data_IF_018008788871
#
_entry.id   IF_018008788871
#
_cell.length_a   1.000
_cell.length_b   1.000
_cell.length_c   1.000
_cell.angle_alpha   90.00
_cell.angle_beta   90.00
_cell.angle_gamma   90.00
#
_symmetry.space_group_name_H-M   'P 1'
#
loop_
_entity.id
_entity.type
_entity.pdbx_description
1 polymer ?
#
# COMPACT_ATOMS: atom_id res chain seq x y z
N UNK A 1 -9.56 8.59 22.88
CA UNK A 1 -9.27 9.21 21.88
C UNK A 1 -8.57 10.75 22.29
N UNK A 2 -7.10 10.62 21.68
CA UNK A 2 -6.34 11.85 20.69
C UNK A 2 -6.13 12.80 21.69
N UNK A 3 -5.14 12.94 22.68
CA UNK A 3 -4.43 14.00 23.26
C UNK A 3 -2.81 13.98 22.18
N UNK A 4 -2.41 13.15 22.14
CA UNK A 4 -0.82 13.21 21.52
C UNK A 4 -1.12 13.60 19.76
N UNK A 5 -2.71 13.25 18.99
CA UNK A 5 -3.01 13.25 18.09
C UNK A 5 -2.71 14.74 17.80
N UNK A 6 -3.52 15.29 18.25
CA UNK A 6 -3.66 16.56 18.40
C UNK A 6 -2.16 17.53 18.77
N UNK A 7 -1.99 16.78 19.58
CA UNK A 7 -0.08 17.67 19.74
C UNK A 7 0.80 18.04 18.78
N UNK A 8 0.69 16.62 17.70
CA UNK A 8 1.32 16.61 16.89
C UNK A 8 0.94 17.22 15.30
N UNK A 9 -0.44 17.34 15.45
CA UNK A 9 -1.08 18.21 14.12
C UNK A 9 -0.73 19.77 14.42
N UNK A 10 -1.13 19.86 15.79
CA UNK A 10 -1.19 21.33 16.00
C UNK A 10 0.68 22.29 15.88
N UNK A 11 1.82 21.11 15.79
CA UNK A 11 2.70 21.45 15.72
C UNK A 11 2.85 21.58 13.73
N UNK A 12 2.67 20.56 13.31
CA UNK A 12 2.69 21.14 11.81
C UNK A 12 1.62 21.76 11.28
N UNK A 13 0.97 22.32 12.10
CA UNK A 13 -0.11 23.74 11.78
C UNK A 13 1.06 25.06 12.05
N UNK A 14 1.67 25.07 13.24
CA UNK A 14 2.44 26.04 13.40
C UNK A 14 3.56 26.12 13.10
N UNK A 15 3.99 25.22 12.43
CA UNK A 15 5.28 24.79 11.43
C UNK A 15 5.22 25.47 10.04
N UNK A 16 3.95 25.18 9.98
CA UNK A 16 3.30 25.64 8.03
C UNK A 16 2.83 26.83 8.52
N UNK A 17 2.14 27.61 9.53
CA UNK A 17 1.98 28.66 9.80
C UNK A 17 2.99 30.13 9.88
N UNK A 18 4.00 29.53 10.04
CA UNK A 18 5.31 30.36 10.24
C UNK A 18 6.19 30.18 8.76
N UNK A 19 5.55 29.61 7.81
CA UNK A 19 6.54 29.49 6.66
C UNK A 19 5.71 30.73 5.76
N UNK A 20 6.41 31.84 5.51
CA UNK A 20 5.95 32.78 4.27
C UNK A 20 5.51 31.88 3.23
N UNK A 21 5.77 30.88 2.80
CA UNK A 21 5.97 30.78 1.25
C UNK A 21 4.73 29.80 1.24
N UNK A 22 4.07 29.15 2.17
CA UNK A 22 2.97 28.16 2.29
C UNK A 22 1.96 29.10 2.40
N UNK A 23 1.38 28.79 1.14
CA UNK A 23 0.07 29.99 1.27
C UNK A 23 -1.60 28.71 2.31
N UNK A 24 -1.31 27.53 2.09
CA UNK A 24 -2.24 26.66 2.57
C UNK A 24 -2.05 25.17 2.95
N UNK A 25 -2.86 24.96 4.20
CA UNK A 25 -2.00 23.74 4.33
C UNK A 25 -3.76 22.92 4.52
N UNK A 26 -3.91 21.91 3.38
CA UNK A 26 -5.20 21.40 3.85
C UNK A 26 -5.17 19.54 4.24
N UNK A 27 -6.05 19.19 5.45
CA UNK A 27 -5.91 17.70 5.54
C UNK A 27 -6.85 17.04 4.35
N UNK A 28 -6.66 15.56 4.26
CA UNK A 28 -7.36 14.91 2.95
C UNK A 28 -7.22 13.88 3.72
N UNK A 29 -7.64 12.46 2.67
CA UNK A 29 -7.48 11.02 3.17
C UNK A 29 -8.73 10.63 4.43
N UNK A 30 -8.30 9.89 5.24
CA UNK A 30 -8.95 9.10 6.36
C UNK A 30 -9.72 10.46 7.81
N UNK A 31 -8.75 11.29 7.78
CA UNK A 31 -9.01 11.87 8.74
C UNK A 31 -9.94 13.57 8.02
N UNK A 32 -10.07 13.57 7.12
CA UNK A 32 -10.64 14.43 6.81
C UNK A 32 -12.35 13.81 5.90
N UNK A 33 -12.43 12.18 6.30
CA UNK A 33 -13.59 11.83 5.50
C UNK A 33 -14.36 11.93 7.46
N UNK A 34 -15.84 11.95 6.68
CA UNK A 34 -17.52 11.76 7.74
C UNK A 34 -17.64 10.77 7.55
N UNK A 35 -16.95 9.42 7.83
CA UNK A 35 -17.08 7.53 7.64
C UNK A 35 -17.10 7.47 8.96
N UNK A 36 -16.52 8.04 10.39
CA UNK A 36 -16.04 7.98 11.30
C UNK A 36 -15.54 6.66 11.69
N UNK A 37 -14.42 6.75 10.66
CA UNK A 37 -13.44 5.61 10.71
C UNK A 37 -12.08 5.83 10.60
N UNK A 38 -12.00 7.01 11.30
CA UNK A 38 -10.24 7.27 12.05
C UNK A 38 -10.40 7.24 13.43
N UNK A 39 -9.33 6.68 13.74
CA UNK A 39 -8.31 5.76 14.93
C UNK A 39 -7.22 5.96 15.08
N UNK A 40 -6.40 5.68 16.09
CA UNK A 40 -5.36 6.17 16.66
C UNK A 40 -4.24 5.52 15.45
N UNK A 41 -4.43 4.86 14.74
CA UNK A 41 -3.20 4.43 13.79
C UNK A 41 -3.57 4.96 12.26
N UNK A 42 -4.62 5.86 12.18
CA UNK A 42 -4.75 6.63 11.16
C UNK A 42 -3.40 7.53 10.58
N UNK A 43 -3.30 7.48 9.39
CA UNK A 43 -1.85 8.47 8.70
C UNK A 43 -2.49 9.87 9.06
N UNK A 44 -2.10 10.57 8.52
CA UNK A 44 -1.77 12.22 8.37
C UNK A 44 -1.61 12.43 6.61
N UNK A 45 -2.95 12.57 5.63
CA UNK A 45 -2.73 12.98 4.61
C UNK A 45 -2.80 14.56 4.77
N UNK A 46 -1.56 15.56 4.00
CA UNK A 46 -1.38 16.74 4.54
C UNK A 46 -1.17 17.47 2.57
N UNK A 47 -1.92 17.97 2.59
CA UNK A 47 -1.36 18.89 0.67
C UNK A 47 -0.77 20.39 1.65
N UNK A 48 0.27 20.37 1.00
CA UNK A 48 0.81 22.07 1.17
C UNK A 48 0.54 22.48 -0.13
N UNK A 49 0.44 23.66 0.11
CA UNK A 49 0.38 25.00 -0.98
C UNK A 49 1.06 25.87 -0.81
N UNK A 50 2.27 25.81 -1.89
CA UNK A 50 3.53 26.59 -1.60
C UNK A 50 3.68 27.63 -2.81
N UNK A 51 4.09 28.97 -3.18
CA UNK A 51 5.14 29.58 -3.54
C UNK A 51 5.93 29.04 -4.18
N UNK A 52 6.89 27.63 -3.17
CA UNK A 52 7.88 27.31 -3.89
C UNK A 52 8.06 26.23 -3.29
N UNK A 53 7.49 25.00 -4.31
CA UNK A 53 7.60 23.85 -4.03
C UNK A 53 8.80 23.06 -3.86
N UNK A 54 9.55 23.24 -4.77
CA UNK A 54 11.17 23.10 -4.99
C UNK A 54 11.57 23.09 -3.63
N UNK A 55 11.95 23.94 -2.59
CA UNK A 55 11.96 24.15 -1.32
C UNK A 55 11.82 23.12 -0.43
N UNK A 56 10.57 22.23 -1.01
CA UNK A 56 10.34 21.02 0.02
C UNK A 56 10.78 19.47 -0.88
N UNK A 57 10.92 19.52 -2.30
CA UNK A 57 10.91 18.21 -2.63
C UNK A 57 12.65 17.96 -3.13
N UNK A 58 13.20 19.06 -2.93
CA UNK A 58 15.01 19.02 -3.20
C UNK A 58 15.49 19.07 -2.04
N UNK A 59 15.15 19.29 -0.82
CA UNK A 59 15.47 19.01 0.33
C UNK A 59 14.69 18.83 1.47
N UNK A 60 15.79 18.19 2.22
CA UNK A 60 14.74 16.78 3.72
C UNK A 60 15.00 17.68 4.73
N UNK A 61 16.10 18.95 4.87
CA UNK A 61 15.76 19.60 6.16
C UNK A 61 14.51 20.11 7.07
N UNK A 62 13.95 20.13 6.22
CA UNK A 62 11.94 21.00 6.83
C UNK A 62 11.76 20.23 7.91
N UNK A 63 12.03 19.05 7.41
CA UNK A 63 11.33 17.54 8.45
C UNK A 63 11.65 18.13 9.84
N UNK A 64 12.78 17.90 9.50
CA UNK A 64 13.20 17.81 11.23
C UNK A 64 12.70 19.31 11.54
N UNK A 65 12.80 20.17 11.33
CA UNK A 65 11.68 21.58 11.77
C UNK A 65 10.21 21.16 12.41
N UNK A 66 9.65 19.81 12.33
CA UNK A 66 8.93 19.79 12.62
C UNK A 66 8.73 18.34 13.82
N UNK A 67 9.11 17.97 13.97
CA UNK A 67 9.85 16.65 14.88
C UNK A 67 10.93 15.61 14.11
N UNK A 68 11.34 14.82 15.41
CA UNK A 68 12.48 13.89 15.15
C UNK A 68 11.70 12.85 13.71
N UNK A 69 12.74 13.07 12.71
CA UNK A 69 12.25 11.78 11.63
C UNK A 69 12.92 10.74 11.92
N UNK A 70 12.32 9.52 12.16
CA UNK A 70 12.91 8.01 12.29
C UNK A 70 12.87 7.49 10.90
N UNK A 71 12.23 7.68 9.52
CA UNK A 71 12.25 7.18 8.21
C UNK A 71 11.10 8.11 7.39
N UNK A 72 11.92 8.22 6.22
CA UNK A 72 11.23 8.70 4.96
C UNK A 72 11.40 8.16 3.66
N UNK A 73 10.83 8.27 2.70
CA UNK A 73 10.96 7.73 1.76
C UNK A 73 11.34 9.23 0.53
N UNK A 74 12.70 9.14 -0.22
CA UNK A 74 12.69 9.72 -1.37
C UNK A 74 11.66 10.70 -2.24
N UNK A 75 11.37 11.94 -2.34
CA UNK A 75 10.26 12.33 -2.91
C UNK A 75 9.78 11.72 -4.38
N UNK A 76 8.66 11.10 -4.39
CA UNK A 76 8.22 10.44 -5.64
C UNK A 76 6.90 11.38 -5.87
N UNK A 77 7.10 11.37 -7.83
CA UNK A 77 6.53 12.61 -8.68
C UNK A 77 4.94 11.23 -8.92
N UNK A 78 3.98 11.93 -8.73
CA UNK A 78 2.73 11.34 -10.04
C UNK A 78 1.64 12.54 -10.14
N UNK A 79 2.12 12.64 -11.64
CA UNK A 79 1.48 13.90 -12.59
C UNK A 79 1.77 15.12 -11.85
N UNK A 80 1.12 15.99 -11.17
CA UNK A 80 1.50 16.97 -11.02
C UNK A 80 1.70 17.29 -9.26
N UNK A 81 1.62 16.08 -8.56
CA UNK A 81 1.99 16.20 -7.07
C UNK A 81 3.30 15.29 -6.92
N UNK A 82 4.05 16.37 -5.89
CA UNK A 82 4.99 15.16 -5.24
C UNK A 82 4.63 15.10 -4.16
N UNK A 83 4.92 13.95 -3.72
CA UNK A 83 4.80 13.19 -2.32
C UNK A 83 5.74 13.45 -1.72
N UNK A 84 6.00 13.35 0.01
CA UNK A 84 6.73 12.98 0.60
C UNK A 84 6.38 12.02 1.92
N UNK A 85 6.96 10.71 1.76
CA UNK A 85 6.06 10.20 2.86
C UNK A 85 6.96 9.63 3.93
N UNK A 86 6.29 10.35 5.34
CA UNK A 86 7.60 10.31 6.56
C UNK A 86 6.72 9.73 7.74
N UNK A 87 7.61 8.89 8.34
CA UNK A 87 7.77 8.80 9.59
C UNK A 87 8.28 9.60 10.85
N UNK A 88 8.12 10.08 11.80
CA UNK A 88 8.23 10.80 13.26
C UNK A 88 8.02 9.97 13.89
N UNK A 89 8.88 10.60 14.81
CA UNK A 89 8.96 10.01 16.49
C UNK A 89 7.56 9.56 17.19
N UNK A 90 7.33 8.39 17.39
CA UNK A 90 6.27 8.11 18.24
C UNK A 90 5.26 7.07 16.98
N UNK A 91 6.24 6.52 15.88
CA UNK A 91 5.39 6.13 14.93
C UNK A 91 4.81 6.98 13.99
N UNK A 92 4.53 8.56 14.02
CA UNK A 92 3.25 8.65 13.43
C UNK A 92 3.83 9.36 12.46
N UNK A 93 2.42 8.61 10.93
CA UNK A 93 3.38 8.47 9.81
C UNK A 93 2.17 9.93 8.79
N UNK A 94 2.95 10.46 8.41
CA UNK A 94 2.56 11.74 7.78
C UNK A 94 2.92 11.58 6.06
N UNK A 95 1.84 11.91 5.00
CA UNK A 95 1.83 11.61 3.47
C UNK A 95 1.64 13.24 3.03
N UNK A 96 2.85 14.13 2.80
CA UNK A 96 2.85 15.58 2.57
C UNK A 96 2.88 15.07 1.17
N UNK A 97 1.68 16.02 0.60
CA UNK A 97 1.57 16.10 -1.00
C UNK A 97 1.76 17.79 -1.43
N UNK A 98 3.22 18.12 -1.93
CA UNK A 98 3.73 19.43 -1.95
C UNK A 98 3.21 20.27 -3.60
N UNK A 99 2.57 20.62 -3.27
CA UNK A 99 1.71 21.63 -4.69
C UNK A 99 2.25 22.86 -4.51
N UNK A 100 1.99 23.26 -6.09
CA UNK A 100 1.75 25.02 -6.47
C UNK A 100 0.89 25.41 -6.26
N UNK A 101 1.15 26.43 -5.62
CA UNK A 101 -0.36 27.36 -5.17
C UNK A 101 -0.97 27.78 -6.25
N UNK A 102 -0.61 27.93 -7.53
CA UNK A 102 -1.32 27.72 -8.90
C UNK A 102 -2.04 27.26 -9.11
N UNK A 103 -2.04 25.69 -8.70
CA UNK A 103 -3.03 24.60 -8.26
C UNK A 103 -4.49 24.82 -7.58
N UNK A 104 -4.05 25.50 -6.47
CA UNK A 104 -4.89 25.75 -5.62
C UNK A 104 -5.88 26.64 -6.58
N UNK A 105 -5.23 27.95 -7.10
CA UNK A 105 -5.92 29.08 -7.42
C UNK A 105 -6.60 28.63 -8.85
N UNK A 106 -6.21 27.55 -9.59
CA UNK A 106 -6.95 26.56 -10.73
C UNK A 106 -8.48 25.63 -10.03
N UNK A 107 -8.32 25.17 -9.21
CA UNK A 107 -9.20 24.50 -8.61
C UNK A 107 -10.65 25.25 -8.06
N UNK A 108 -10.13 26.49 -7.63
CA UNK A 108 -10.86 27.87 -7.24
C UNK A 108 -12.03 27.85 -8.52
N UNK A 109 -10.60 28.86 -9.50
CA UNK A 109 -11.05 29.37 -10.43
C UNK A 109 -11.87 28.40 -12.07
N UNK A 110 -11.94 27.29 -11.89
CA UNK A 110 -12.80 26.19 -12.40
C UNK A 110 -13.47 25.39 -11.94
N UNK A 111 -13.86 25.86 -10.47
CA UNK A 111 -14.48 25.22 -9.36
C UNK A 111 -15.14 23.51 -9.24
N UNK A 112 -13.42 23.16 -9.55
CA UNK A 112 -13.17 21.62 -9.84
C UNK A 112 -11.88 21.19 -8.66
N UNK A 113 -12.38 20.15 -8.25
CA UNK A 113 -11.35 19.60 -7.32
C UNK A 113 -11.06 18.28 -7.94
N UNK A 114 -9.71 17.26 -7.85
CA UNK A 114 -9.62 16.27 -7.66
C UNK A 114 -10.62 15.16 -6.95
N UNK A 115 -10.44 14.16 -7.54
CA UNK A 115 -10.84 12.56 -6.87
C UNK A 115 -10.65 12.66 -5.05
N UNK A 116 -9.55 13.10 -4.56
CA UNK A 116 -9.18 13.38 -3.58
C UNK A 116 -9.72 14.06 -2.64
N UNK A 117 -9.60 15.06 -3.01
CA UNK A 117 -10.68 16.28 -2.28
C UNK A 117 -11.86 16.33 -2.28
N UNK A 118 -12.90 15.59 -3.37
CA UNK A 118 -14.31 14.88 -3.73
C UNK A 118 -14.53 14.06 -2.55
N UNK A 119 -13.93 13.12 -2.29
CA UNK A 119 -13.53 12.69 -0.76
C UNK A 119 -13.77 12.90 0.42
N UNK A 120 -12.98 14.07 0.77
CA UNK A 120 -13.28 14.77 1.92
C UNK A 120 -12.12 15.45 2.08
N UNK A 121 -11.96 16.84 2.37
CA UNK A 121 -10.37 17.75 2.89
C UNK A 121 -11.57 18.89 3.99
N UNK A 122 -10.20 19.30 5.02
CA UNK A 122 -10.50 19.74 5.84
C UNK A 122 -9.34 21.11 5.55
N UNK A 123 -9.69 22.59 5.43
CA UNK A 123 -8.79 23.59 5.56
C UNK A 123 -8.13 23.37 6.92
N UNK A 124 -6.92 23.69 7.25
CA UNK A 124 -6.55 23.73 8.45
C UNK A 124 -5.41 25.16 8.40
N UNK A 125 -5.01 25.67 7.46
CA UNK A 125 -4.75 26.73 7.66
C UNK A 125 -4.52 27.72 5.80
N UNK A 126 -5.59 29.00 5.67
CA UNK A 126 -5.56 29.38 4.54
C UNK A 126 -5.25 30.94 4.99
N UNK A 127 -3.93 31.50 4.68
CA UNK A 127 -3.52 32.91 4.62
C UNK A 127 -3.99 33.57 3.73
N UNK A 128 -4.34 33.50 2.56
CA UNK A 128 -5.02 33.98 1.22
C UNK A 128 -6.22 34.11 1.07
N UNK A 129 -7.25 33.47 2.02
CA UNK A 129 -8.91 33.18 1.45
C UNK A 129 -9.10 32.31 0.73
N UNK A 130 -7.56 31.47 0.01
CA UNK A 130 -8.23 30.78 -1.38
C UNK A 130 -8.63 29.51 -1.45
N UNK A 131 -7.71 28.55 -0.28
CA UNK A 131 -8.55 27.66 0.33
C UNK A 131 -10.02 27.40 0.45
N UNK A 132 -10.74 28.76 1.30
CA UNK A 132 -12.01 28.51 1.35
C UNK A 132 -13.14 28.75 0.42
N UNK A 133 -12.69 28.93 -1.11
CA UNK A 133 -13.27 29.02 -2.20
C UNK A 133 -13.12 27.67 -3.19
N UNK A 134 -12.91 26.46 -2.16
CA UNK A 134 -12.75 25.51 -3.05
C UNK A 134 -14.62 25.11 -3.07
N UNK A 135 -14.64 23.93 -3.94
CA UNK A 135 -16.06 23.99 -3.99
C UNK A 135 -16.24 22.87 -2.72
N UNK A 136 -17.53 22.45 -2.47
CA UNK A 136 -18.03 21.50 -1.07
C UNK A 136 -17.55 19.96 -1.75
N UNK A 137 -16.91 19.06 -0.85
CA UNK A 137 -16.51 17.95 -1.50
C UNK A 137 -18.31 17.13 -1.29
N UNK A 138 -18.49 16.19 -2.10
CA UNK A 138 -19.38 15.68 -2.78
C UNK A 138 -19.69 13.95 -1.41
N UNK A 139 -18.36 13.83 -0.94
CA UNK A 139 -17.84 13.00 -0.18
C UNK A 139 -18.06 11.06 -0.53
N UNK A 140 -18.44 11.62 -2.11
CA UNK A 140 -18.44 9.78 -2.60
C UNK A 140 -16.81 9.40 -3.02
N UNK A 141 -17.05 8.12 -3.50
CA UNK A 141 -15.64 7.43 -4.30
C UNK A 141 -15.99 7.48 -5.48
N UNK A 142 -14.62 7.94 -6.28
CA UNK A 142 -15.09 7.72 -7.64
C UNK A 142 -15.83 6.37 -8.41
N UNK A 143 -16.67 6.30 -9.09
CA UNK A 143 -16.85 4.93 -9.84
C UNK A 143 -15.36 4.44 -10.52
N UNK A 144 -15.12 3.42 -9.83
CA UNK A 144 -13.48 2.23 -10.45
C UNK A 144 -14.66 2.04 -12.05
N UNK A 145 -13.51 2.07 -12.80
CA UNK A 145 -13.64 1.78 -14.52
C UNK A 145 -13.82 0.04 -14.20
N UNK A 146 -14.79 -0.51 -14.57
CA UNK A 146 -15.48 -2.18 -15.26
C UNK A 146 -14.08 -2.61 -15.79
N UNK A 147 -13.36 -3.37 -16.04
CA UNK A 147 -12.74 -4.43 -16.64
C UNK A 147 -13.87 -4.53 -18.15
N UNK A 148 -12.98 -4.10 -19.03
CA UNK A 148 -13.00 -5.38 -20.59
C UNK A 148 -12.71 -6.97 -20.35
N UNK A 149 -13.37 -7.56 -21.16
CA UNK A 149 -13.69 -8.87 -21.51
C UNK A 149 -12.09 -9.61 -21.48
N UNK A 150 -11.47 -8.76 -22.14
CA UNK A 150 -10.01 -9.05 -22.32
C UNK A 150 -9.50 -8.88 -21.04
N UNK A 151 -9.58 -8.11 -20.64
CA UNK A 151 -8.69 -7.78 -19.15
C UNK A 151 -9.05 -8.57 -18.07
N UNK A 152 -10.30 -9.02 -17.53
CA UNK A 152 -10.83 -9.78 -16.95
C UNK A 152 -10.40 -11.39 -17.50
N UNK A 153 -10.18 -11.53 -18.80
CA UNK A 153 -9.86 -13.07 -19.30
C UNK A 153 -8.26 -13.04 -18.72
N UNK A 154 -7.61 -12.09 -18.92
CA UNK A 154 -6.12 -12.14 -19.12
C UNK A 154 -5.74 -11.92 -17.45
N UNK A 155 -6.48 -11.31 -16.56
CA UNK A 155 -6.10 -11.99 -14.96
C UNK A 155 -6.49 -12.78 -14.81
N UNK A 156 -7.50 -13.64 -14.97
CA UNK A 156 -8.04 -14.93 -14.67
C UNK A 156 -6.85 -16.22 -15.70
N UNK A 157 -5.89 -15.87 -16.44
CA UNK A 157 -5.37 -16.76 -17.27
C UNK A 157 -3.88 -16.57 -16.46
N UNK A 158 -3.51 -15.40 -16.35
CA UNK A 158 -2.38 -14.90 -15.00
C UNK A 158 -2.04 -15.79 -14.32
N UNK A 159 -3.56 -15.71 -13.86
CA UNK A 159 -3.67 -16.61 -12.15
C UNK A 159 -3.74 -17.81 -11.90
N UNK A 160 -4.18 -18.39 -12.80
CA UNK A 160 -4.08 -20.11 -12.76
C UNK A 160 -2.58 -20.21 -13.81
N UNK A 161 -1.98 -19.38 -14.62
CA UNK A 161 -0.43 -19.76 -14.94
C UNK A 161 0.38 -19.29 -13.16
N UNK A 162 0.50 -18.58 -12.60
CA UNK A 162 1.41 -18.40 -11.55
C UNK A 162 0.79 -19.38 -10.33
N UNK A 163 -0.35 -19.75 -10.45
CA UNK A 163 -1.28 -21.48 -9.31
C UNK A 163 -0.35 -22.36 -10.23
N UNK A 164 -0.07 -22.55 -11.86
CA UNK A 164 0.72 -23.85 -11.89
C UNK A 164 2.16 -23.96 -11.27
N UNK A 165 2.92 -23.07 -10.93
CA UNK A 165 4.20 -23.12 -11.36
C UNK A 165 4.74 -23.61 -9.10
N UNK A 166 3.10 -22.96 -8.50
CA UNK A 166 3.96 -23.37 -6.97
C UNK A 166 4.30 -24.95 -6.68
N UNK A 167 3.37 -25.92 -7.33
CA UNK A 167 3.81 -27.18 -6.79
C UNK A 167 5.01 -27.69 -7.30
N UNK A 168 5.69 -27.00 -8.50
CA UNK A 168 6.98 -27.64 -8.42
C UNK A 168 7.71 -26.63 -7.95
N UNK A 169 7.86 -25.49 -7.22
CA UNK A 169 8.54 -24.57 -6.25
C UNK A 169 8.69 -24.87 -5.28
N UNK A 170 7.40 -25.78 -4.88
CA UNK A 170 6.92 -26.88 -3.63
C UNK A 170 8.18 -28.09 -3.35
N UNK A 171 8.35 -28.35 -4.61
CA UNK A 171 8.61 -29.50 -4.43
C UNK A 171 10.38 -29.67 -4.75
N UNK A 172 10.69 -28.48 -5.17
CA UNK A 172 12.25 -27.97 -5.29
C UNK A 172 13.02 -27.41 -4.09
N UNK A 173 11.98 -26.96 -2.71
CA UNK A 173 11.76 -26.45 -1.24
C UNK A 173 12.54 -25.02 -1.89
N UNK A 174 11.94 -24.12 -2.74
CA UNK A 174 12.17 -22.85 -3.28
C UNK A 174 10.91 -21.89 -3.01
N UNK A 175 11.43 -21.75 -1.30
CA UNK A 175 10.02 -20.95 -0.57
C UNK A 175 9.75 -19.93 -0.81
N UNK A 176 10.96 -19.18 -1.46
CA UNK A 176 10.73 -17.24 -1.89
C UNK A 176 9.93 -17.58 -2.92
N UNK A 177 9.96 -18.38 -3.69
CA UNK A 177 9.47 -18.22 -4.79
C UNK A 177 8.27 -18.50 -5.03
N UNK A 178 7.87 -19.62 -4.24
CA UNK A 178 6.37 -19.84 -3.35
C UNK A 178 5.34 -18.22 -3.38
N UNK A 179 6.27 -18.11 -2.41
CA UNK A 179 5.48 -17.03 -1.72
C UNK A 179 5.45 -15.68 -3.14
N UNK A 180 6.44 -15.58 -3.63
CA UNK A 180 6.28 -14.59 -4.63
C UNK A 180 5.29 -14.42 -5.07
N UNK A 181 4.87 -15.91 -5.85
CA UNK A 181 4.31 -16.48 -7.01
C UNK A 181 2.81 -16.29 -5.80
N UNK A 182 2.93 -16.83 -4.82
CA UNK A 182 1.18 -16.95 -3.80
C UNK A 182 0.86 -15.15 -3.99
N UNK A 183 1.71 -14.22 -3.83
CA UNK A 183 1.61 -12.77 -3.98
C UNK A 183 1.14 -12.11 -5.08
N UNK A 184 1.66 -12.78 -6.01
CA UNK A 184 1.11 -12.21 -7.43
C UNK A 184 -0.38 -12.89 -7.69
N UNK A 185 -0.53 -14.00 -7.27
CA UNK A 185 -1.41 -14.57 -7.41
C UNK A 185 -3.40 -13.78 -6.41
N UNK A 186 -2.29 -13.37 -5.17
CA UNK A 186 -3.26 -12.48 -4.43
C UNK A 186 -3.89 -11.05 -5.14
N UNK A 187 -2.35 -10.99 -5.92
CA UNK A 187 -3.29 -8.90 -6.30
C UNK A 187 -3.72 -9.13 -6.96
N UNK A 188 -4.15 -10.77 -8.22
CA UNK A 188 -5.12 -10.74 -9.24
C UNK A 188 -6.64 -11.22 -8.50
N UNK A 189 -6.46 -11.84 -7.63
CA UNK A 189 -7.35 -12.07 -6.72
C UNK A 189 -8.36 -10.80 -6.12
N UNK A 190 -7.50 -9.88 -5.55
CA UNK A 190 -7.43 -8.88 -5.03
C UNK A 190 -8.18 -7.85 -6.28
N UNK A 191 -7.36 -7.43 -7.38
CA UNK A 191 -8.53 -7.08 -8.56
C UNK A 191 -9.48 -7.61 -8.80
N UNK A 192 -9.70 -8.97 -9.29
CA UNK A 192 -11.08 -9.36 -9.42
C UNK A 192 -12.25 -9.01 -8.35
N UNK A 193 -11.64 -8.70 -7.15
CA UNK A 193 -12.89 -8.59 -6.23
C UNK A 193 -13.01 -7.43 -6.00
N UNK A 194 -12.10 -6.10 -6.21
CA UNK A 194 -12.37 -4.60 -6.59
C UNK A 194 -13.51 -4.37 -7.27
N UNK A 195 -12.88 -5.22 -8.81
CA UNK A 195 -13.92 -5.11 -9.94
C UNK A 195 -15.15 -5.46 -10.10
N UNK A 196 -15.30 -6.54 -9.16
CA UNK A 196 -16.75 -6.75 -8.88
C UNK A 196 -17.30 -6.01 -7.94
N UNK A 197 -16.76 -5.56 -6.93
CA UNK A 197 -17.07 -4.61 -5.70
C UNK A 197 -17.92 -3.28 -6.44
N UNK A 198 -17.01 -3.16 -7.44
CA UNK A 198 -17.38 -1.79 -8.35
C UNK A 198 -18.58 -2.07 -9.30
N UNK A 199 -18.54 -3.05 -9.89
CA UNK A 199 -19.92 -3.81 -10.38
C UNK A 199 -21.24 -3.66 -9.62
N UNK A 200 -20.98 -3.63 -8.36
CA UNK A 200 -22.17 -3.66 -7.24
C UNK A 200 -22.48 -2.80 -6.49
N UNK A 201 -21.41 -1.33 -7.60
CA UNK A 201 -21.72 -0.09 -6.72
C UNK A 201 -21.30 0.07 -5.34
N UNK A 202 -20.11 -0.62 -4.84
CA UNK A 202 -19.86 -0.39 -3.46
C UNK A 202 -18.43 0.99 -3.68
N UNK A 203 -18.10 0.85 -2.57
CA UNK A 203 -16.87 1.60 -1.72
C UNK A 203 -15.79 1.17 -2.06
N UNK A 204 -15.66 0.39 -3.17
CA UNK A 204 -14.25 0.23 -3.12
C UNK A 204 -12.41 0.80 -2.85
N UNK A 205 -12.29 0.54 -1.66
CA UNK A 205 -11.53 1.48 -1.28
C UNK A 205 -9.60 0.59 -1.96
N UNK A 206 -9.05 1.14 -2.22
CA UNK A 206 -7.50 1.29 -2.55
C UNK A 206 -7.04 -0.21 -1.67
N UNK A 207 -5.92 -0.96 -2.35
CA UNK A 207 -5.44 -2.08 -2.05
C UNK A 207 -6.02 -3.55 -0.67
N UNK A 208 -7.26 -3.52 -1.10
CA UNK A 208 -8.14 -4.06 -0.19
C UNK A 208 -8.43 -3.44 0.97
N UNK A 209 -8.10 -2.07 1.58
CA UNK A 209 -8.57 -1.79 2.64
C UNK A 209 -10.11 -1.89 2.80
N UNK A 210 -10.61 -2.15 4.35
CA UNK A 210 -11.64 -2.43 5.23
C UNK A 210 -12.44 -3.42 3.72
N UNK A 211 -11.64 -4.49 3.02
CA UNK A 211 -12.73 -5.07 2.26
C UNK A 211 -13.88 -6.17 2.88
N UNK A 212 -13.71 -6.50 4.45
CA UNK A 212 -14.98 -6.55 4.95
C UNK A 212 -16.52 -6.03 4.40
N UNK A 213 -16.07 -4.66 4.20
CA UNK A 213 -17.43 -4.22 4.05
C UNK A 213 -17.98 -4.07 2.85
N UNK A 214 -17.01 -4.12 1.72
CA UNK A 214 -17.65 -3.77 0.30
C UNK A 214 -17.47 -5.29 -0.46
N UNK A 215 -16.81 -6.40 0.00
CA UNK A 215 -17.62 -7.83 -0.60
C UNK A 215 -18.28 -8.43 0.14
N UNK A 216 -19.04 -9.24 -0.36
CA UNK A 216 -19.99 -10.26 0.56
C UNK A 216 -19.67 -10.94 1.64
N UNK A 217 -20.25 -10.93 2.76
CA UNK A 217 -19.63 -11.67 4.01
C UNK A 217 -19.58 -13.21 3.62
N UNK A 218 -19.75 -13.61 2.91
CA UNK A 218 -19.59 -15.08 2.92
C UNK A 218 -18.32 -15.17 2.04
N UNK A 219 -18.04 -14.59 1.26
CA UNK A 219 -16.46 -14.53 0.72
C UNK A 219 -15.55 -14.32 1.79
N UNK A 220 -15.45 -13.08 2.50
CA UNK A 220 -14.91 -12.28 3.24
C UNK A 220 -14.65 -13.48 4.40
N UNK A 221 -15.65 -14.23 5.02
CA UNK A 221 -15.31 -15.72 5.89
C UNK A 221 -14.23 -17.03 5.05
N UNK A 222 -14.16 -16.56 3.50
CA UNK A 222 -13.23 -17.39 3.09
C UNK A 222 -12.17 -16.55 2.47
N UNK A 223 -11.88 -15.40 2.94
CA UNK A 223 -10.94 -14.63 2.42
C UNK A 223 -9.18 -15.17 3.86
N UNK A 224 -10.26 -15.14 4.72
CA UNK A 224 -9.04 -15.92 6.14
C UNK A 224 -8.18 -16.76 5.47
N UNK A 225 -8.49 -18.22 5.15
CA UNK A 225 -8.33 -19.12 4.14
C UNK A 225 -7.16 -18.84 3.52
N UNK A 226 -7.51 -17.93 2.40
CA UNK A 226 -6.58 -17.01 1.40
C UNK A 226 -5.07 -16.41 1.98
N UNK A 227 -5.61 -15.70 3.06
CA UNK A 227 -4.81 -15.18 3.46
C UNK A 227 -3.94 -15.92 5.07
N UNK A 228 -4.11 -16.79 5.31
CA UNK A 228 -3.20 -17.66 6.03
C UNK A 228 -2.41 -17.73 5.52
N UNK A 229 -1.16 -16.78 6.48
CA UNK A 229 0.42 -16.88 5.81
C UNK A 229 1.26 -18.28 6.44
N UNK A 230 0.26 -18.91 7.01
CA UNK A 230 0.69 -20.35 7.65
C UNK A 230 0.99 -20.82 6.27
N UNK A 231 2.05 -21.24 5.70
CA UNK A 231 2.50 -22.05 4.37
C UNK A 231 1.73 -23.03 4.75
N UNK A 232 1.50 -23.63 3.34
CA UNK A 232 -0.08 -24.37 2.58
C UNK A 232 -0.91 -25.30 3.85
N UNK A 233 -2.18 -25.10 4.17
CA UNK A 233 -2.77 -25.58 5.11
C UNK A 233 -1.90 -27.58 5.62
N UNK A 234 -1.20 -26.88 6.14
CA UNK A 234 -0.02 -28.19 6.48
C UNK A 234 -0.56 -29.50 7.45
N UNK A 235 -2.10 -28.95 7.89
CA UNK A 235 -2.65 -30.20 8.47
C UNK A 235 -3.79 -30.65 7.44
N UNK A 236 -3.10 -31.41 6.24
CA UNK A 236 -4.32 -32.20 6.05
C UNK A 236 -4.69 -31.86 4.85
N UNK A 237 -5.00 -30.20 4.36
CA UNK A 237 -5.81 -29.65 3.25
C UNK A 237 -5.19 -29.00 2.06
N UNK A 238 -6.10 -29.78 0.59
CA UNK A 238 -5.10 -29.16 -0.52
C UNK A 238 -4.85 -27.93 -0.42
N UNK A 239 -3.55 -27.33 -1.54
CA UNK A 239 -3.74 -25.91 -1.41
C UNK A 239 -4.82 -24.84 -2.64
N UNK A 240 -5.41 -26.13 -2.94
CA UNK A 240 -6.38 -25.54 -3.72
C UNK A 240 -7.31 -25.06 -3.60
N UNK A 241 -8.28 -25.42 -2.17
CA UNK A 241 -9.35 -25.26 -1.76
C UNK A 241 -10.13 -23.94 -1.07
N UNK A 242 -9.03 -23.33 -1.54
CA UNK A 242 -9.29 -21.89 -0.70
C UNK A 242 -9.84 -21.18 -2.55
N UNK A 243 -9.01 -21.73 -3.25
CA UNK A 243 -9.32 -20.93 -4.17
C UNK A 243 -10.35 -21.82 -5.56
N UNK A 244 -10.52 -22.96 -5.16
CA UNK A 244 -12.04 -23.15 -5.88
C UNK A 244 -13.11 -22.72 -5.71
N UNK A 245 -13.40 -22.13 -4.64
CA UNK A 245 -14.75 -21.87 -3.81
C UNK A 245 -14.89 -20.10 -4.35
N UNK A 246 -13.53 -19.42 -5.26
CA UNK A 246 -13.70 -18.29 -5.66
C UNK A 246 -13.93 -18.21 -7.20
N UNK A 247 -13.66 -19.84 -8.01
CA UNK A 247 -14.05 -19.83 -9.27
C UNK A 247 -15.48 -19.95 -9.50
N UNK A 248 -15.95 -20.33 -8.40
CA UNK A 248 -17.61 -20.55 -8.60
C UNK A 248 -18.11 -19.17 -8.44
N UNK A 249 -17.44 -17.98 -7.79
CA UNK A 249 -17.89 -16.76 -7.46
C UNK A 249 -17.95 -15.89 -8.40
N UNK A 250 -16.36 -15.97 -9.33
CA UNK A 250 -15.89 -15.19 -10.24
C UNK A 250 -16.70 -16.00 -11.62
N UNK A 251 -16.84 -17.14 -11.66
CA UNK A 251 -17.80 -17.95 -12.71
C UNK A 251 -18.68 -16.72 -13.13
N UNK A 252 -19.77 -16.78 -11.86
CA UNK A 252 -21.17 -15.86 -11.93
C UNK A 252 -21.01 -14.43 -11.83
N UNK A 253 -19.71 -13.92 -12.24
CA UNK A 253 -19.52 -12.53 -12.73
C UNK A 253 -19.47 -12.34 -14.26
N UNK A 254 -18.71 -13.40 -14.43
CA UNK A 254 -18.81 -13.52 -15.95
C UNK A 254 -19.73 -13.77 -16.80
N UNK A 255 -20.70 -14.63 -16.06
CA UNK A 255 -21.81 -14.58 -16.72
C UNK A 255 -22.86 -13.58 -16.19
N UNK A 256 -22.96 -12.72 -15.29
CA UNK A 256 -23.72 -11.82 -15.15
C UNK A 256 -23.09 -10.44 -16.12
N UNK A 257 -21.72 -10.46 -16.56
CA UNK A 257 -21.54 -9.26 -17.55
C UNK A 257 -21.34 -9.66 -18.84
N UNK A 258 -21.94 -10.77 -19.15
CA UNK A 258 -21.95 -11.40 -21.17
C UNK A 258 -20.65 -11.80 -21.17
N UNK A 259 -19.70 -12.25 -20.49
CA UNK A 259 -18.25 -12.44 -20.87
C UNK A 259 -18.15 -14.39 -21.25
N UNK A 260 -16.90 -14.34 -21.93
CA UNK A 260 -16.99 -16.15 -22.35
C UNK A 260 -16.21 -16.44 -21.09
N UNK A 261 -16.89 -17.99 -20.85
CA UNK A 261 -16.33 -18.49 -19.55
C UNK A 261 -14.67 -19.51 -20.07
N UNK A 262 -14.13 -18.99 -19.58
CA UNK A 262 -12.64 -19.87 -19.04
C UNK A 262 -12.65 -21.62 -18.41
N UNK A 263 -13.82 -21.61 -18.30
CA UNK A 263 -14.29 -23.08 -16.83
C UNK A 263 -13.54 -24.25 -17.63
N UNK A 264 -13.03 -24.78 -18.61
CA UNK A 264 -12.56 -25.71 -19.35
C UNK A 264 -11.00 -26.06 -18.88
N UNK A 265 -10.55 -24.93 -19.21
CA UNK A 265 -8.67 -25.00 -19.46
C UNK A 265 -8.53 -25.00 -18.14
N UNK A 266 -9.16 -23.75 -17.39
CA UNK A 266 -9.50 -23.97 -15.63
C UNK A 266 -9.40 -25.26 -14.62
N UNK A 267 -9.95 -25.52 -15.30
CA UNK A 267 -10.81 -27.05 -14.35
C UNK A 267 -9.65 -28.46 -14.57
N UNK A 268 -9.09 -27.93 -15.89
CA UNK A 268 -8.07 -29.13 -16.13
C UNK A 268 -7.08 -28.64 -15.20
N UNK A 269 -6.81 -27.89 -15.09
CA UNK A 269 -5.44 -27.47 -14.62
C UNK A 269 -5.42 -27.61 -13.18
N UNK A 270 -6.57 -26.85 -12.59
CA UNK A 270 -6.93 -27.49 -11.28
C UNK A 270 -6.91 -28.75 -11.30
N UNK A 271 -7.61 -30.02 -11.92
CA UNK A 271 -7.15 -31.10 -11.85
C UNK A 271 -5.51 -31.68 -11.83
N UNK A 272 -5.18 -31.03 -12.56
CA UNK A 272 -3.40 -31.37 -12.92
C UNK A 272 -2.69 -31.08 -11.45
N UNK A 273 -3.21 -30.47 -10.88
CA UNK A 273 -2.58 -29.35 -9.78
C UNK A 273 -2.77 -30.14 -8.40
N UNK A 274 -3.86 -30.53 -8.45
CA UNK A 274 -4.42 -31.38 -7.55
C UNK A 274 -3.70 -32.77 -7.35
N UNK A 275 -3.65 -33.89 -8.66
CA UNK A 275 -3.26 -34.82 -8.96
C UNK A 275 -1.21 -34.84 -8.90
N UNK A 276 -1.11 -33.79 -8.99
CA UNK A 276 0.70 -33.54 -8.53
C UNK A 276 1.13 -33.49 -7.43
N UNK A 277 0.32 -33.03 -6.59
CA UNK A 277 0.34 -32.82 -5.04
C UNK A 277 -0.03 -34.06 -4.50
N UNK A 278 -0.28 -35.00 -4.73
CA UNK A 278 -1.37 -36.65 -4.54
C UNK A 278 0.08 -37.23 -4.45
N UNK A 279 0.42 -37.01 -6.26
CA UNK A 279 1.92 -37.68 -6.13
C UNK A 279 3.00 -37.46 -6.04
N UNK A 280 2.99 -36.71 -4.83
CA UNK A 280 4.59 -36.16 -4.68
C UNK A 280 4.67 -35.85 -2.89
N UNK A 281 3.57 -36.39 -2.50
CA UNK A 281 3.14 -35.97 -1.05
C UNK A 281 3.85 -34.93 -0.35
N UNK A 282 3.69 -33.71 -0.98
CA UNK A 282 3.76 -32.41 -0.60
C UNK A 282 3.14 -32.36 1.23
N UNK A 283 2.35 -33.16 1.33
CA UNK A 283 1.73 -33.22 2.76
C UNK A 283 2.66 -33.68 3.14
N UNK A 284 3.64 -34.56 3.01
CA UNK A 284 4.70 -35.29 3.89
C UNK A 284 5.64 -34.57 4.74
N UNK A 285 5.53 -34.80 5.84
CA UNK A 285 5.86 -33.83 7.34
C UNK A 285 7.82 -33.43 7.49
N UNK A 286 8.69 -33.75 6.06
CA UNK A 286 10.00 -33.72 6.77
C UNK A 286 10.24 -32.44 6.26
N UNK A 287 9.64 -31.84 4.88
CA UNK A 287 9.56 -29.96 4.41
C UNK A 287 8.72 -29.33 5.45
N UNK A 288 7.76 -29.85 6.43
CA UNK A 288 6.86 -29.40 7.04
C UNK A 288 7.66 -28.65 8.54
N UNK A 289 8.64 -29.11 8.79
CA UNK A 289 9.18 -28.96 10.21
C UNK A 289 10.66 -28.27 10.00
N UNK A 290 10.94 -27.80 8.78
CA UNK A 290 12.10 -26.45 8.81
C UNK A 290 11.62 -25.27 8.64
N UNK A 291 9.63 -25.44 8.38
CA UNK A 291 8.95 -24.21 8.29
C UNK A 291 8.37 -23.69 9.54
N UNK A 292 8.87 -24.06 10.29
CA UNK A 292 8.61 -23.22 12.24
C UNK A 292 8.91 -22.09 11.92
N UNK A 293 7.88 -20.89 12.59
CA UNK A 293 8.45 -19.86 12.82
C UNK A 293 9.83 -19.37 13.69
N UNK A 294 11.06 -18.92 13.65
CA UNK A 294 11.65 -18.22 14.00
C UNK A 294 10.87 -17.15 15.04
N UNK A 295 10.68 -18.59 16.17
CA UNK A 295 10.30 -17.73 17.36
C UNK A 295 11.34 -16.60 17.75
N UNK A 296 10.55 -15.68 17.58
CA UNK A 296 11.19 -14.32 18.30
C UNK A 296 11.07 -14.14 19.69
N UNK A 297 12.39 -14.97 20.34
CA UNK A 297 12.14 -14.57 21.68
C UNK A 297 11.22 -13.09 22.33
N UNK A 298 10.61 -13.16 23.79
CA UNK A 298 10.00 -12.34 23.71
C UNK A 298 11.18 -11.27 24.51
N UNK A 299 11.13 -10.04 24.04
CA UNK A 299 12.01 -8.99 24.03
C UNK A 299 12.94 -9.28 25.89
N UNK A 300 13.60 -9.31 26.33
CA UNK A 300 13.95 -9.43 27.42
C UNK A 300 13.90 -8.17 27.89
N UNK A 301 12.98 -7.74 28.62
CA UNK A 301 12.50 -6.88 29.34
C UNK A 301 13.75 -6.72 30.33
N UNK A 302 13.97 -4.72 30.48
CA UNK A 302 15.38 -4.80 31.07
C UNK A 302 15.50 -5.27 32.47
N UNK A 303 16.90 -5.73 32.22
CA UNK A 303 17.02 -6.54 33.87
C UNK A 303 17.65 -5.09 34.73
N UNK A 304 16.91 -5.39 35.87
CA UNK A 304 16.87 -4.42 37.10
C UNK A 304 18.56 -4.30 37.12
N UNK A 305 19.75 -3.91 36.77
CA UNK A 305 20.94 -4.16 37.12
C UNK A 305 20.67 -3.74 38.38
N UNK A 306 21.16 -4.30 39.43
CA UNK A 306 21.16 -3.85 41.45
C UNK A 306 22.55 -2.81 41.05
N UNK A 307 22.00 -1.12 41.36
CA UNK A 307 23.07 -0.44 41.53
C UNK A 307 24.21 -0.82 42.65
N UNK A 308 25.47 -0.20 41.96
CA UNK A 308 26.01 -0.86 43.06
C UNK A 308 27.02 0.93 43.17
N UNK A 309 27.09 1.60 43.71
CA UNK A 309 28.54 2.46 43.95
C UNK A 309 29.26 2.50 43.68
N UNK A 310 30.12 3.56 42.72
CA UNK A 310 31.37 3.75 42.79
C UNK A 310 31.37 5.20 41.92
N UNK A 311 31.73 6.72 42.96
CA UNK A 311 31.58 7.84 42.32
C UNK A 311 33.39 7.75 41.96
N UNK A 312 33.79 9.13 41.42
CA UNK A 312 34.85 9.58 40.95
C UNK A 312 35.48 9.40 39.63
N UNK A 313 35.74 10.15 38.38
CA UNK A 313 36.20 11.56 38.60
C UNK A 313 36.40 12.10 37.30
N UNK A 314 36.09 13.37 37.16
CA UNK A 314 36.58 14.56 36.08
C UNK A 314 37.51 14.27 35.35
N UNK A 315 38.08 14.00 34.07
CA UNK A 315 38.40 15.27 33.48
C UNK A 315 38.58 14.98 31.06
N UNK A 316 38.08 15.97 31.02
CA UNK A 316 38.84 16.89 29.34
C UNK A 316 39.44 15.48 28.58
N UNK A 317 39.22 15.81 27.36
CA UNK A 317 39.83 16.20 26.12
C UNK A 317 39.21 16.47 24.80
N UNK A 318 39.25 17.68 24.32
CA UNK A 318 38.85 17.79 23.04
C UNK A 318 39.92 16.82 22.10
N UNK A 319 39.57 16.59 20.84
CA UNK A 319 40.32 16.71 19.46
C UNK A 319 39.37 16.66 18.18
N UNK A 320 38.94 17.10 17.66
CA UNK A 320 39.91 16.99 16.16
C UNK A 320 39.19 16.50 15.13
N UNK A 321 38.31 16.52 14.16
CA UNK A 321 38.74 16.56 12.43
C UNK A 321 38.50 15.13 11.31
N UNK A 322 37.47 15.20 10.34
CA UNK A 322 37.43 15.06 9.34
C UNK A 322 38.15 13.32 8.54
N UNK A 323 37.48 12.28 8.10
CA UNK A 323 37.32 11.69 7.16
C UNK A 323 36.02 11.96 5.92
N UNK A 324 36.77 11.57 4.72
CA UNK A 324 36.29 11.94 3.41
C UNK A 324 35.06 11.47 2.66
N UNK A 325 34.66 12.37 2.14
CA UNK A 325 33.62 12.18 0.68
C UNK A 325 33.63 10.68 -0.03
N UNK A 326 33.06 9.92 -0.06
CA UNK A 326 32.58 8.62 -1.01
C UNK A 326 31.91 9.01 -2.25
N UNK A 327 32.36 9.74 -3.45
CA UNK A 327 31.92 9.78 -4.48
C UNK A 327 31.55 8.55 -5.26
N UNK A 328 30.20 8.20 -5.55
CA UNK A 328 29.92 7.00 -6.31
C UNK A 328 29.37 7.28 -7.59
N UNK A 329 29.83 6.99 -8.49
CA UNK A 329 29.80 7.18 -9.96
C UNK A 329 28.53 6.06 -10.65
N UNK A 330 27.26 6.86 -11.54
CA UNK A 330 25.84 6.03 -11.89
C UNK A 330 26.50 4.86 -12.37
N UNK A 331 25.34 4.03 -11.94
CA UNK A 331 25.27 2.50 -12.89
C UNK A 331 24.00 3.10 -13.73
N UNK A 332 24.55 2.67 -15.05
CA UNK A 332 23.59 2.34 -16.28
C UNK A 332 22.74 1.50 -16.43
N UNK A 333 21.61 1.32 -16.76
CA UNK A 333 21.01 1.19 -17.80
C UNK A 333 20.42 -0.55 -17.49
N UNK A 334 18.89 -1.23 -17.59
CA UNK A 334 18.28 -1.67 -18.03
C UNK A 334 16.94 -0.81 -18.79
N UNK A 335 17.09 -0.68 -19.90
CA UNK A 335 15.88 -0.45 -21.02
C UNK A 335 15.02 -1.78 -20.96
N UNK A 336 13.91 -1.47 -20.92
CA UNK A 336 12.80 -2.02 -21.27
C UNK A 336 12.69 -2.01 -22.70
N UNK A 337 12.98 -3.23 -23.51
CA UNK A 337 12.43 -3.54 -24.89
C UNK A 337 11.03 -3.44 -25.58
N UNK A 338 10.57 -2.25 -26.32
CA UNK A 338 9.04 -2.52 -26.87
C UNK A 338 8.67 -3.53 -28.01
N UNK A 339 8.19 -4.57 -27.95
CA UNK A 339 7.85 -5.30 -28.73
C UNK A 339 7.39 -4.77 -29.96
N UNK A 340 7.91 -4.97 -31.47
CA UNK A 340 7.77 -4.67 -32.78
C UNK A 340 6.74 -5.44 -33.14
N UNK A 341 5.82 -4.73 -33.78
CA UNK A 341 4.40 -4.96 -34.47
C UNK A 341 5.20 -5.28 -35.86
N UNK A 342 5.24 -6.55 -36.96
CA UNK A 342 5.36 -6.49 -37.80
C UNK A 342 4.03 -6.78 -38.81
N UNK A 343 4.04 -5.80 -39.57
CA UNK A 343 2.98 -6.17 -40.64
C UNK A 343 3.15 -6.85 -42.06
N UNK A 344 2.17 -7.74 -41.98
CA UNK A 344 2.33 -8.48 -43.00
C UNK A 344 1.22 -8.10 -44.21
N UNK A 345 1.54 -7.42 -45.14
CA UNK A 345 0.65 -7.19 -46.04
C UNK A 345 1.03 -8.08 -47.38
N UNK A 346 -0.02 -9.46 -47.37
CA UNK A 346 -0.20 -9.55 -49.07
C UNK A 346 -2.10 -9.50 -49.28
#
# INVERSE_FOLDING_TARGET
MVTKDTEFLTEIIRWADGRPDISALVMTGSRAQRDGTVDDLSDYDLEIFTSDPESYTSSDAWMSDIASVWVYLPTTRNGLCETRLIIFEGGIKVDFSIRAVELLQDMVRFQRVDELYDRGYRVLIDKKGLASQLPPSSYKSSVRRLPTEAEFEAAIEEFWFEASHIPKYLQRDDLWVVKFRDWTMKELLLQMLEWRGSAANRDVRHIGMRMKNWIPPAEWRRIDEVLDDSMPPIAGGHYWQPYRSFEKSLGKLQTNWGMRTLQTSMRRLVATLSDFETRHSLTDRRVLRQIAPIRVAPAIGPRRSRASHRRCSRDSLKANRTGPAIRRRPLHSTKRHPIRREAAGR
#
